data_IF_426796184321
#
_entry.id   IF_426796184321
#
_cell.length_a   1.000
_cell.length_b   1.000
_cell.length_c   1.000
_cell.angle_alpha   90.00
_cell.angle_beta   90.00
_cell.angle_gamma   90.00
#
_symmetry.space_group_name_H-M   'P 1'
#
loop_
_entity.id
_entity.type
_entity.pdbx_description
1 polymer ?
#
# COMPACT_ATOMS: atom_id res chain seq x y z
N UNK A 1 15.13 36.71 -1.91
CA UNK A 1 13.68 36.64 -1.57
C UNK A 1 13.44 35.61 -0.32
N UNK A 2 12.69 35.54 0.67
CA UNK A 2 12.53 34.59 1.98
C UNK A 2 12.34 33.27 1.13
N UNK A 3 13.16 31.96 1.55
CA UNK A 3 12.74 30.79 1.31
C UNK A 3 11.36 29.88 1.92
N UNK A 4 10.79 31.30 2.21
CA UNK A 4 9.65 30.33 2.59
C UNK A 4 8.17 31.12 2.32
N UNK A 5 8.25 31.70 1.65
CA UNK A 5 7.01 32.48 1.14
C UNK A 5 5.60 32.31 0.78
N UNK A 6 5.97 30.62 0.61
CA UNK A 6 4.54 30.53 -0.11
C UNK A 6 3.95 29.20 0.45
N UNK A 7 2.89 29.60 1.43
CA UNK A 7 2.54 28.54 2.46
C UNK A 7 1.29 27.46 1.46
N UNK A 8 0.75 26.17 2.20
CA UNK A 8 0.08 25.57 1.47
C UNK A 8 -0.57 24.71 1.93
N UNK A 9 -2.12 24.71 1.07
CA UNK A 9 -3.30 23.91 1.97
C UNK A 9 -3.74 23.11 1.18
N UNK A 10 -3.52 21.50 1.86
CA UNK A 10 -3.67 20.53 1.33
C UNK A 10 -5.12 19.94 1.77
N UNK A 11 -6.62 19.86 0.98
CA UNK A 11 -7.57 19.35 1.08
C UNK A 11 -7.74 18.00 0.95
N UNK A 12 -8.01 17.41 2.02
CA UNK A 12 -8.02 16.15 2.64
C UNK A 12 -9.60 15.78 3.49
N UNK A 13 -10.20 16.94 3.01
CA UNK A 13 -11.66 16.36 4.01
C UNK A 13 -12.36 15.81 3.35
N UNK A 14 -12.68 15.39 2.09
CA UNK A 14 -13.48 14.82 1.43
C UNK A 14 -13.66 13.40 1.77
N UNK A 15 -14.97 12.74 1.60
CA UNK A 15 -15.45 11.71 2.17
C UNK A 15 -15.78 10.91 0.66
N UNK A 16 -14.94 9.13 0.33
CA UNK A 16 -14.95 8.91 -1.49
C UNK A 16 -15.89 8.40 -1.65
N UNK A 17 -17.22 9.07 -1.58
CA UNK A 17 -18.30 8.10 -2.40
C UNK A 17 -18.73 7.37 -3.32
N UNK A 18 -17.34 7.41 -4.36
CA UNK A 18 -17.34 6.90 -5.49
C UNK A 18 -16.29 5.94 -5.59
N UNK A 19 -15.56 5.64 -4.19
CA UNK A 19 -14.42 4.55 -4.71
C UNK A 19 -15.59 3.04 -3.76
N UNK A 20 -16.47 3.19 -3.14
CA UNK A 20 -17.33 2.14 -2.23
C UNK A 20 -16.33 2.09 -1.21
N UNK A 21 -15.09 2.32 -0.93
CA UNK A 21 -14.54 1.91 0.68
C UNK A 21 -15.24 2.73 1.67
N UNK A 22 -16.11 3.01 2.64
CA UNK A 22 -16.53 3.59 3.76
C UNK A 22 -15.78 4.45 4.55
N UNK A 23 -14.81 5.02 3.57
CA UNK A 23 -13.94 5.94 4.45
C UNK A 23 -13.26 6.99 3.68
N UNK A 24 -12.07 7.86 4.09
CA UNK A 24 -11.46 8.86 3.55
C UNK A 24 -10.12 8.52 2.70
N UNK A 25 -10.42 8.44 1.11
CA UNK A 25 -9.76 8.08 0.00
C UNK A 25 -8.38 7.68 -0.09
N UNK A 26 -7.73 9.39 0.88
CA UNK A 26 -6.63 9.39 1.09
C UNK A 26 -5.76 8.84 1.99
N UNK A 27 -6.39 7.97 2.76
CA UNK A 27 -5.81 7.10 3.48
C UNK A 27 -5.79 5.59 3.17
N UNK A 28 -6.18 5.50 1.96
CA UNK A 28 -6.36 4.01 1.46
C UNK A 28 -4.77 3.63 1.20
N UNK A 29 -4.27 2.45 0.90
CA UNK A 29 -3.14 2.27 0.68
C UNK A 29 -2.58 2.12 -0.79
N UNK A 30 -1.36 3.28 -1.13
CA UNK A 30 -0.85 2.96 -2.54
C UNK A 30 0.70 2.72 -2.52
N UNK A 31 0.91 1.45 -3.04
CA UNK A 31 2.47 0.73 -2.96
C UNK A 31 2.44 0.58 -1.46
N UNK A 32 1.44 -0.14 -0.64
CA UNK A 32 1.68 0.00 0.87
C UNK A 32 1.66 1.40 1.44
N UNK A 33 1.59 2.43 1.77
CA UNK A 33 1.83 3.47 2.10
C UNK A 33 0.20 4.35 2.03
N UNK A 34 -0.37 4.95 3.14
CA UNK A 34 -1.45 5.95 2.58
C UNK A 34 -1.03 7.24 1.42
N UNK A 35 -2.24 7.32 0.42
CA UNK A 35 -2.12 7.91 -0.60
C UNK A 35 -1.51 9.18 -0.27
N UNK A 36 -2.06 9.47 0.54
CA UNK A 36 -1.79 11.47 1.35
C UNK A 36 -0.53 11.13 2.27
N UNK A 37 0.60 10.60 2.33
CA UNK A 37 1.69 10.51 2.72
C UNK A 37 2.64 10.67 1.56
N UNK A 38 2.30 10.48 0.35
CA UNK A 38 3.12 10.67 -0.44
C UNK A 38 2.56 11.69 -0.73
N UNK A 39 1.38 12.34 -1.08
CA UNK A 39 1.23 13.78 -0.98
C UNK A 39 1.96 14.87 -0.29
N UNK A 40 2.09 14.52 1.09
CA UNK A 40 2.36 15.03 2.30
C UNK A 40 4.43 15.33 2.03
N UNK A 41 4.97 14.00 1.60
CA UNK A 41 6.53 13.49 1.39
C UNK A 41 6.56 14.65 0.28
N UNK A 42 5.99 14.56 -0.68
CA UNK A 42 6.83 15.87 -2.27
C UNK A 42 6.62 17.35 -1.44
N UNK A 43 5.27 17.67 -0.66
CA UNK A 43 5.20 19.01 -0.35
C UNK A 43 5.85 19.49 0.75
N UNK A 44 6.51 18.43 1.96
CA UNK A 44 7.27 18.98 2.68
C UNK A 44 8.89 18.86 2.07
N UNK A 45 9.27 18.57 1.33
CA UNK A 45 10.16 18.28 1.00
C UNK A 45 10.46 19.72 -0.23
N UNK A 46 9.64 20.26 -0.65
CA UNK A 46 9.59 21.28 -1.77
C UNK A 46 10.29 22.90 -0.18
N UNK A 47 11.38 23.40 -1.20
CA UNK A 47 11.92 24.47 -0.17
C UNK A 47 11.46 25.48 0.06
N UNK A 48 10.42 25.81 -1.07
CA UNK A 48 9.90 27.64 -1.16
C UNK A 48 8.57 27.18 -0.33
N UNK A 49 8.07 26.11 0.40
CA UNK A 49 7.08 26.04 1.32
C UNK A 49 7.13 26.36 2.40
N UNK A 50 6.51 27.15 3.45
CA UNK A 50 6.66 27.69 4.36
C UNK A 50 5.48 27.16 5.69
N UNK A 51 4.30 27.91 5.51
CA UNK A 51 3.01 27.13 6.28
C UNK A 51 2.52 26.24 5.76
N UNK A 52 2.02 25.22 6.64
CA UNK A 52 1.48 24.13 6.37
C UNK A 52 0.08 23.97 6.85
N UNK A 53 -0.74 23.58 5.89
CA UNK A 53 -2.18 23.55 6.26
C UNK A 53 -2.48 22.05 5.86
N UNK A 54 -3.29 21.31 6.80
CA UNK A 54 -3.28 19.80 6.03
C UNK A 54 -5.35 20.03 6.73
N UNK A 55 -6.22 20.03 5.68
CA UNK A 55 -8.00 20.17 5.86
C UNK A 55 -8.18 18.55 5.93
N UNK A 56 -9.35 18.37 7.35
CA UNK A 56 -9.36 16.72 7.52
C UNK A 56 -10.67 16.82 7.75
N UNK A 57 -11.47 15.57 7.29
CA UNK A 57 -12.62 15.78 8.07
C UNK A 57 -12.96 15.24 9.59
N UNK A 58 -13.54 15.84 10.41
CA UNK A 58 -14.05 15.75 11.78
C UNK A 58 -13.41 14.43 12.27
N UNK A 59 -14.19 13.25 11.41
CA UNK A 59 -14.37 12.07 11.65
C UNK A 59 -12.63 11.50 11.87
N UNK A 60 -12.10 11.96 11.12
CA UNK A 60 -10.55 10.94 10.62
C UNK A 60 -9.60 11.88 11.70
N UNK A 61 -9.94 13.31 12.02
CA UNK A 61 -8.88 13.42 13.47
C UNK A 61 -7.82 12.58 14.15
N UNK A 62 -8.13 11.54 14.50
CA UNK A 62 -7.49 10.90 15.12
C UNK A 62 -6.63 9.83 14.19
N UNK A 63 -7.17 9.60 12.93
CA UNK A 63 -6.05 8.58 11.60
C UNK A 63 -5.13 9.85 11.40
N UNK A 64 -5.78 11.13 11.21
CA UNK A 64 -4.63 12.14 10.36
C UNK A 64 -3.86 12.49 11.57
N UNK A 65 -4.06 12.58 13.13
CA UNK A 65 -2.80 12.62 13.84
C UNK A 65 -2.02 11.75 13.86
N UNK A 66 -2.53 9.98 14.02
CA UNK A 66 -1.81 9.06 13.80
C UNK A 66 -0.60 8.70 12.56
N UNK A 67 -1.65 9.59 11.43
CA UNK A 67 -0.52 9.42 10.33
C UNK A 67 0.71 10.76 10.09
N UNK A 68 0.36 11.56 10.67
CA UNK A 68 1.52 12.88 11.05
C UNK A 68 2.35 12.33 12.07
N UNK A 69 1.94 11.74 13.46
CA UNK A 69 2.70 11.31 14.33
C UNK A 69 3.63 10.45 13.59
N UNK A 70 3.16 9.38 13.02
CA UNK A 70 4.22 8.16 11.94
C UNK A 70 4.87 8.64 11.65
N UNK A 71 5.35 9.56 10.92
CA UNK A 71 6.06 10.20 9.93
C UNK A 71 6.62 11.39 10.48
N UNK A 72 6.62 11.76 11.66
CA UNK A 72 7.15 13.08 12.23
C UNK A 72 7.00 14.48 11.82
N UNK A 73 6.08 14.41 11.25
CA UNK A 73 5.42 15.76 11.03
C UNK A 73 4.54 16.37 11.78
N UNK A 74 4.24 16.33 12.84
CA UNK A 74 3.19 16.59 13.97
C UNK A 74 3.52 18.53 14.09
N UNK A 75 4.86 18.82 14.05
CA UNK A 75 5.34 20.17 14.50
C UNK A 75 5.37 20.64 12.83
N UNK A 76 5.17 20.34 11.71
CA UNK A 76 5.40 20.77 10.53
C UNK A 76 4.26 21.20 10.02
N UNK A 77 2.77 20.27 10.12
CA UNK A 77 1.32 20.69 9.66
C UNK A 77 0.51 20.37 10.36
N UNK A 78 -0.17 22.19 10.43
CA UNK A 78 -1.18 22.15 11.42
C UNK A 78 -2.41 21.24 10.58
N UNK A 79 -3.05 20.95 11.40
CA UNK A 79 -4.54 19.95 11.32
C UNK A 79 -5.50 21.53 11.11
N UNK A 80 -6.12 21.60 10.49
CA UNK A 80 -7.70 21.99 10.48
C UNK A 80 -9.03 20.98 9.75
N UNK A 81 -9.95 21.30 10.60
CA UNK A 81 -11.26 20.71 10.29
C UNK A 81 -11.76 21.55 9.05
N UNK A 82 -12.04 20.81 8.19
CA UNK A 82 -12.79 21.49 6.57
C UNK A 82 -14.43 21.50 6.79
N UNK A 83 -14.91 22.11 6.09
CA UNK A 83 -16.83 22.56 5.88
C UNK A 83 -16.86 21.25 4.73
N UNK A 84 -18.39 21.52 4.68
CA UNK A 84 -19.09 20.51 3.96
C UNK A 84 -18.62 20.18 2.70
N UNK A 85 -18.05 21.29 1.98
CA UNK A 85 -17.48 20.88 0.61
C UNK A 85 -16.11 21.17 0.09
N UNK A 86 -15.32 20.79 -0.62
CA UNK A 86 -14.32 21.21 -1.23
C UNK A 86 -13.79 22.72 -1.18
N UNK A 87 -14.66 23.76 -1.46
CA UNK A 87 -14.66 24.99 -1.05
C UNK A 87 -14.46 25.57 0.20
N UNK A 88 -15.35 24.77 1.05
CA UNK A 88 -15.40 25.48 2.51
C UNK A 88 -14.54 25.04 2.98
N UNK A 89 -13.92 23.84 2.85
CA UNK A 89 -12.31 23.42 3.41
C UNK A 89 -11.28 24.08 2.57
N UNK A 90 -11.04 25.02 1.63
CA UNK A 90 -10.17 25.61 0.85
C UNK A 90 -10.23 26.68 2.12
N UNK A 91 -11.24 27.45 1.90
CA UNK A 91 -11.77 28.76 3.00
C UNK A 91 -11.34 28.62 3.91
N UNK A 92 -11.86 27.27 5.37
CA UNK A 92 -11.10 27.53 6.81
C UNK A 92 -9.18 27.03 6.61
N UNK A 93 -8.95 26.65 5.76
CA UNK A 93 -7.80 26.26 5.51
C UNK A 93 -7.42 28.01 5.42
N UNK A 94 -7.71 28.80 4.93
CA UNK A 94 -7.18 30.33 4.13
C UNK A 94 -7.16 30.89 5.90
N UNK A 95 -8.26 30.89 6.38
CA UNK A 95 -8.43 31.75 7.42
C UNK A 95 -7.66 30.83 8.82
N UNK A 96 -6.89 29.60 8.52
CA UNK A 96 -6.18 29.17 9.61
C UNK A 96 -4.42 29.58 9.33
N UNK A 97 -4.65 30.56 8.13
CA UNK A 97 -3.08 30.93 7.32
C UNK A 97 -3.10 32.65 7.85
N UNK A 98 -4.20 33.33 8.25
CA UNK A 98 -4.49 34.84 8.68
C UNK A 98 -3.23 34.89 9.20
N UNK A 99 -2.77 35.00 10.13
CA UNK A 99 -1.93 34.85 11.27
C UNK A 99 -0.39 34.56 10.67
N UNK A 100 -0.51 34.31 9.67
CA UNK A 100 0.99 33.84 8.87
C UNK A 100 1.44 34.81 7.89
N UNK A 101 2.89 35.14 7.84
CA UNK A 101 3.23 36.30 6.80
C UNK A 101 3.98 35.50 5.95
N UNK A 102 2.11 34.99 4.46
CA UNK A 102 3.10 34.81 3.34
C UNK A 102 2.43 35.24 2.20
N UNK A 103 3.34 35.44 1.02
CA UNK A 103 2.66 36.03 0.32
C UNK A 103 1.77 35.44 -0.91
N UNK A 104 2.09 33.84 -1.13
CA UNK A 104 1.98 33.14 -1.83
C UNK A 104 1.21 31.70 -1.21
N UNK A 105 -0.24 31.04 -1.70
CA UNK A 105 -0.97 30.02 -1.12
C UNK A 105 -0.75 28.91 -2.24
N UNK A 106 -0.58 27.94 -2.14
CA UNK A 106 -0.61 26.26 -2.63
C UNK A 106 -2.07 25.82 -2.63
N UNK A 107 -2.76 26.01 -3.46
CA UNK A 107 -3.85 24.58 -2.74
C UNK A 107 -3.51 23.24 -3.59
N UNK A 108 -3.76 22.29 -2.71
CA UNK A 108 -3.60 20.76 -3.46
C UNK A 108 -4.27 19.96 -3.22
N UNK A 109 -5.10 19.48 -3.98
CA UNK A 109 -5.67 17.82 -3.68
C UNK A 109 -4.92 16.76 -3.04
N UNK A 110 -5.28 16.56 -1.77
CA UNK A 110 -4.65 15.13 -0.67
C UNK A 110 -4.43 14.08 -1.66
N UNK A 111 -5.56 13.90 -2.50
CA UNK A 111 -6.09 12.59 -3.28
C UNK A 111 -4.74 12.71 -5.16
N UNK A 112 -3.72 13.19 -5.37
CA UNK A 112 -3.03 13.82 -5.93
C UNK A 112 -1.68 13.22 -5.69
N UNK A 113 -1.31 11.70 -5.57
CA UNK A 113 0.36 11.85 -4.58
C UNK A 113 1.44 11.60 -5.22
N UNK A 114 1.28 11.65 -7.36
CA UNK A 114 1.95 11.32 -8.33
C UNK A 114 2.43 13.24 -8.60
N UNK A 115 1.88 14.14 -8.19
CA UNK A 115 2.30 15.96 -8.54
C UNK A 115 4.06 15.57 -8.15
N UNK A 116 4.88 16.07 -9.08
CA UNK A 116 5.99 16.39 -8.95
C UNK A 116 6.68 17.78 -8.07
N UNK A 117 7.62 17.50 -7.55
CA UNK A 117 8.20 19.00 -7.45
C UNK A 117 8.55 20.00 -8.18
N UNK A 118 8.64 19.45 -9.47
CA UNK A 118 9.00 20.28 -10.54
C UNK A 118 7.79 21.04 -10.85
N UNK A 119 6.64 20.22 -10.98
CA UNK A 119 5.29 20.97 -11.28
C UNK A 119 5.04 21.95 -10.31
N UNK A 120 4.92 21.95 -8.95
CA UNK A 120 5.14 22.84 -7.91
C UNK A 120 6.13 24.16 -8.55
N UNK A 121 7.03 24.38 -8.61
CA UNK A 121 7.84 24.80 -9.00
C UNK A 121 7.58 25.75 -10.01
N UNK A 122 7.08 25.68 -11.11
CA UNK A 122 6.45 25.99 -12.11
C UNK A 122 5.60 26.70 -11.76
N UNK A 123 4.51 26.76 -11.16
CA UNK A 123 3.34 26.50 -10.43
C UNK A 123 3.50 28.18 -9.81
N UNK A 124 4.57 28.04 -9.12
CA UNK A 124 4.60 29.16 -7.68
C UNK A 124 6.33 30.40 -8.58
N UNK A 125 6.46 29.80 -9.56
CA UNK A 125 7.38 30.58 -10.27
C UNK A 125 6.32 31.84 -11.02
N UNK A 126 5.34 30.67 -12.01
CA UNK A 126 4.18 31.86 -12.72
C UNK A 126 3.28 32.26 -11.94
N UNK A 127 2.77 32.27 -10.64
CA UNK A 127 2.40 33.10 -9.85
C UNK A 127 2.97 33.92 -9.79
N UNK A 128 4.65 33.69 -8.77
CA UNK A 128 5.21 35.12 -8.76
C UNK A 128 5.22 36.14 -9.87
N UNK A 129 4.47 35.36 -11.16
CA UNK A 129 4.80 36.60 -12.45
C UNK A 129 3.61 37.04 -12.12
N UNK A 130 2.67 36.51 -12.30
CA UNK A 130 1.23 36.91 -12.95
C UNK A 130 -0.23 36.51 -11.82
N UNK A 131 0.22 36.51 -10.61
CA UNK A 131 -0.59 36.44 -9.59
C UNK A 131 -1.56 34.89 -9.36
N UNK A 132 -1.54 34.65 -10.49
CA UNK A 132 -2.35 33.48 -10.05
C UNK A 132 -1.72 32.40 -11.42
N UNK A 133 -1.47 30.69 -10.70
CA UNK A 133 -1.12 29.55 -11.90
C UNK A 133 -1.62 28.71 -11.54
N UNK A 134 -2.05 27.75 -12.56
CA UNK A 134 -3.12 26.71 -12.18
C UNK A 134 -2.41 25.63 -13.26
N UNK A 135 -2.04 24.41 -12.51
CA UNK A 135 -1.35 23.75 -13.23
C UNK A 135 -2.31 22.86 -14.65
N UNK A 136 -2.51 22.72 -15.78
CA UNK A 136 -3.65 21.98 -16.29
C UNK A 136 -2.86 21.26 -17.56
N UNK A 137 -3.43 20.01 -18.29
CA UNK A 137 -2.72 19.22 -19.62
C UNK A 137 -3.70 19.91 -20.76
N UNK A 138 -3.61 19.38 -21.93
CA UNK A 138 -4.32 19.81 -22.62
C UNK A 138 -5.47 18.42 -22.63
N UNK A 139 -6.66 18.95 -22.97
CA UNK A 139 -7.53 17.60 -23.30
C UNK A 139 -7.28 16.77 -24.83
N UNK A 140 -7.20 15.17 -24.50
CA UNK A 140 -6.75 14.49 -25.24
C UNK A 140 -8.12 13.86 -25.87
N UNK A 141 -9.92 13.43 -25.19
CA UNK A 141 -10.44 13.59 -25.74
C UNK A 141 -11.45 14.03 -26.28
N UNK A 142 -12.25 14.03 -27.11
CA UNK A 142 -13.47 14.92 -28.07
C UNK A 142 -14.13 15.29 -26.84
N UNK A 143 -14.29 16.17 -26.38
CA UNK A 143 -15.83 16.85 -25.08
C UNK A 143 -16.82 16.85 -25.82
N UNK A 144 -17.80 16.35 -25.40
CA UNK A 144 -19.03 16.70 -26.03
C UNK A 144 -20.17 17.47 -24.56
N UNK A 145 -20.49 18.63 -25.27
CA UNK A 145 -21.56 19.14 -24.29
C UNK A 145 -23.06 18.36 -24.67
N UNK A 146 -23.59 17.95 -23.67
CA UNK A 146 -24.68 17.24 -23.63
C UNK A 146 -25.91 17.64 -22.46
N UNK A 147 -27.41 17.65 -23.29
CA UNK A 147 -28.21 18.09 -22.40
C UNK A 147 -28.57 16.73 -21.53
N UNK A 148 -29.64 17.22 -20.65
CA UNK A 148 -29.66 16.14 -19.43
C UNK A 148 -30.26 14.80 -20.13
N UNK A 149 -30.76 14.86 -21.24
CA UNK A 149 -31.59 13.60 -21.81
C UNK A 149 -30.57 12.84 -22.68
N UNK A 150 -29.22 13.26 -22.57
CA UNK A 150 -28.19 12.51 -23.47
C UNK A 150 -27.89 13.33 -24.76
N UNK A 151 -28.84 14.03 -25.44
CA UNK A 151 -28.34 14.81 -26.73
C UNK A 151 -27.51 15.58 -26.41
N UNK A 152 -26.43 14.93 -27.54
CA UNK A 152 -25.55 16.56 -27.50
C UNK A 152 -25.59 17.49 -28.25
N UNK A 153 -25.56 18.68 -27.47
CA UNK A 153 -25.59 19.98 -27.63
C UNK A 153 -24.57 20.06 -28.87
N UNK A 154 -23.21 19.97 -28.63
CA UNK A 154 -22.06 21.02 -29.02
C UNK A 154 -20.47 19.84 -28.95
N UNK A 155 -20.01 19.90 -29.93
CA UNK A 155 -18.43 19.44 -29.65
C UNK A 155 -17.24 20.78 -29.98
N UNK A 156 -17.13 21.26 -28.43
CA UNK A 156 -16.37 22.30 -28.69
C UNK A 156 -15.03 22.03 -28.92
N UNK A 157 -14.36 22.88 -30.16
CA UNK A 157 -12.96 23.26 -30.59
C UNK A 157 -11.92 22.81 -29.22
N UNK A 158 -11.24 21.58 -28.96
CA UNK A 158 -10.18 20.77 -27.97
C UNK A 158 -9.08 21.72 -27.91
N UNK A 159 -8.38 22.33 -29.11
CA UNK A 159 -7.29 23.03 -29.01
C UNK A 159 -7.41 24.21 -28.13
N UNK A 160 -8.29 24.35 -27.59
CA UNK A 160 -8.57 25.60 -26.44
C UNK A 160 -8.93 24.67 -24.99
N UNK A 161 -8.93 23.68 -24.78
CA UNK A 161 -9.77 23.01 -23.86
C UNK A 161 -8.59 22.28 -23.00
N UNK A 162 -8.67 22.53 -21.63
CA UNK A 162 -7.47 21.90 -20.35
C UNK A 162 -8.14 21.03 -19.43
N UNK A 163 -7.67 20.03 -19.64
CA UNK A 163 -8.35 19.97 -18.29
C UNK A 163 -7.09 20.53 -16.73
N UNK A 164 -8.20 20.79 -16.05
CA UNK A 164 -7.05 21.35 -14.72
C UNK A 164 -6.84 20.39 -13.58
N UNK A 165 -5.83 21.17 -13.15
CA UNK A 165 -5.18 19.96 -11.86
C UNK A 165 -5.10 21.14 -11.10
N UNK A 166 -4.35 20.38 -9.40
CA UNK A 166 -3.25 20.64 -8.27
C UNK A 166 -2.25 20.56 -8.43
N UNK A 167 -1.50 21.31 -8.07
CA UNK A 167 -1.57 22.73 -7.42
C UNK A 167 -1.58 23.80 -8.03
N UNK A 168 -2.57 24.60 -7.23
CA UNK A 168 -3.03 25.78 -7.83
C UNK A 168 -2.17 26.51 -6.51
N UNK A 169 -1.84 27.82 -7.15
CA UNK A 169 -1.05 28.35 -6.78
C UNK A 169 -1.44 30.42 -6.91
N UNK A 170 -1.53 30.77 -6.18
CA UNK A 170 -2.15 32.39 -5.98
C UNK A 170 -1.64 32.99 -4.85
N UNK A 171 -1.62 34.75 -5.53
CA UNK A 171 -1.63 35.55 -4.42
C UNK A 171 -2.14 35.38 -3.11
N UNK A 172 -1.91 34.97 -2.04
CA UNK A 172 -2.54 35.05 -0.86
C UNK A 172 -3.93 35.52 -0.26
N UNK A 173 -3.29 37.10 -0.70
CA UNK A 173 -4.35 37.97 -0.17
C UNK A 173 -5.75 38.25 -1.46
N UNK A 174 -4.97 38.05 -2.52
CA UNK A 174 -6.13 37.96 -3.51
C UNK A 174 -7.16 36.50 -3.65
N UNK A 175 -6.37 35.49 -3.03
CA UNK A 175 -7.29 34.16 -3.05
C UNK A 175 -8.40 34.13 -1.61
N UNK A 176 -8.07 35.43 -0.88
CA UNK A 176 -8.54 35.25 0.25
C UNK A 176 -10.04 36.20 0.10
N UNK A 177 -8.80 37.38 -0.19
CA UNK A 177 -10.67 38.56 -0.63
C UNK A 177 -11.51 37.93 -2.09
N UNK A 178 -11.11 37.03 -2.76
CA UNK A 178 -12.19 36.48 -3.57
C UNK A 178 -13.02 35.42 -3.03
N UNK A 179 -12.65 34.77 -2.00
CA UNK A 179 -13.22 34.08 -1.02
C UNK A 179 -14.33 34.41 -0.38
N UNK A 180 -13.56 35.89 0.30
CA UNK A 180 -14.26 36.62 0.99
C UNK A 180 -15.74 36.99 0.56
N UNK A 181 -15.59 37.75 -0.92
CA UNK A 181 -16.33 38.31 -1.72
C UNK A 181 -17.61 37.55 -2.12
N UNK A 182 -16.82 36.05 -2.38
CA UNK A 182 -18.35 34.78 -2.61
C UNK A 182 -18.74 34.44 -1.99
N UNK A 183 -18.19 34.66 -0.53
CA UNK A 183 -19.08 34.20 0.29
C UNK A 183 -20.18 35.20 0.95
N UNK A 184 -19.95 36.61 1.07
CA UNK A 184 -20.18 37.86 1.16
C UNK A 184 -21.39 37.89 0.15
N UNK A 185 -21.32 37.43 -1.06
CA UNK A 185 -22.57 37.77 -2.28
C UNK A 185 -23.64 36.62 -2.15
N UNK A 186 -23.69 36.07 -1.22
CA UNK A 186 -24.68 35.28 -1.15
C UNK A 186 -24.48 33.69 -2.06
N UNK A 187 -23.57 33.79 -3.11
CA UNK A 187 -23.39 32.61 -4.28
C UNK A 187 -23.58 31.05 -3.66
N UNK A 188 -23.34 30.69 -2.70
CA UNK A 188 -23.53 29.88 -1.99
C UNK A 188 -25.01 29.10 -1.81
N UNK A 189 -26.09 30.15 -1.80
CA UNK A 189 -27.28 29.87 -1.67
C UNK A 189 -27.94 29.41 -3.08
N UNK A 190 -27.64 30.07 -4.27
CA UNK A 190 -28.10 30.08 -5.31
C UNK A 190 -27.74 29.53 -6.47
N UNK A 191 -26.39 29.24 -6.59
CA UNK A 191 -25.86 28.72 -8.08
C UNK A 191 -24.83 27.76 -7.70
N UNK A 192 -24.83 26.64 -8.79
CA UNK A 192 -23.50 25.79 -8.57
C UNK A 192 -22.44 26.18 -7.78
N UNK A 193 -21.77 25.35 -7.30
CA UNK A 193 -20.42 25.59 -6.31
C UNK A 193 -19.15 25.39 -7.27
N UNK A 194 -17.93 26.42 -7.17
CA UNK A 194 -17.27 26.31 -7.60
C UNK A 194 -16.55 25.29 -7.36
N UNK A 195 -15.92 24.58 -8.75
CA UNK A 195 -15.21 23.44 -8.66
C UNK A 195 -13.93 22.57 -8.18
N UNK A 196 -13.12 24.17 -8.80
CA UNK A 196 -11.70 24.40 -8.03
C UNK A 196 -11.34 26.16 -7.50
N UNK A 197 -10.35 26.34 -6.89
CA UNK A 197 -10.11 27.63 -6.94
C UNK A 197 -10.17 28.65 -8.21
N UNK A 198 -9.30 28.29 -8.34
CA UNK A 198 -9.66 29.21 -10.30
C UNK A 198 -10.67 29.90 -10.60
N UNK A 199 -11.68 28.89 -10.56
CA UNK A 199 -13.29 29.41 -10.56
C UNK A 199 -13.92 30.92 -9.75
N UNK A 200 -13.08 30.61 -8.63
CA UNK A 200 -13.60 31.81 -7.95
C UNK A 200 -12.74 32.75 -8.43
N UNK A 201 -11.62 32.86 -7.94
CA UNK A 201 -10.62 33.84 -8.68
C UNK A 201 -11.14 34.57 -9.87
N UNK A 202 -11.60 33.47 -10.92
CA UNK A 202 -12.20 34.14 -11.95
C UNK A 202 -13.55 35.10 -12.20
N UNK A 203 -14.77 34.46 -10.92
CA UNK A 203 -15.94 35.28 -10.73
C UNK A 203 -15.65 36.31 -10.02
N UNK A 204 -14.21 36.57 -9.21
CA UNK A 204 -14.14 38.11 -8.59
C UNK A 204 -13.12 38.87 -9.62
N UNK A 205 -13.39 38.37 -11.17
CA UNK A 205 -12.39 39.18 -11.90
C UNK A 205 -10.81 39.16 -12.26
N UNK A 206 -10.15 38.40 -11.37
CA UNK A 206 -8.78 38.18 -11.30
C UNK A 206 -8.63 36.71 -12.62
N UNK A 207 -7.53 37.21 -13.17
CA UNK A 207 -6.96 36.89 -14.35
C UNK A 207 -6.51 35.28 -13.72
N UNK A 208 -6.21 34.12 -14.37
CA UNK A 208 -5.76 32.85 -13.97
C UNK A 208 -5.04 32.61 -15.40
N UNK A 209 -3.91 32.03 -14.80
CA UNK A 209 -2.92 31.77 -15.77
C UNK A 209 -2.77 30.39 -15.53
N UNK A 210 -2.43 29.83 -17.10
CA UNK A 210 -2.17 27.94 -16.99
C UNK A 210 -0.54 27.60 -16.71
N UNK A 211 -0.25 26.62 -16.90
CA UNK A 211 1.26 26.01 -16.34
C UNK A 211 0.85 24.76 -16.73
N UNK A 212 1.46 24.23 -17.55
CA UNK A 212 2.27 22.89 -18.04
C UNK A 212 1.85 22.17 -17.08
N UNK A 213 1.37 21.38 -17.05
CA UNK A 213 0.76 20.34 -15.79
C UNK A 213 1.35 19.13 -16.43
N UNK A 214 1.41 17.57 -15.74
CA UNK A 214 1.32 16.44 -16.17
C UNK A 214 0.50 15.71 -15.96
N UNK A 215 0.27 14.71 -17.10
CA UNK A 215 -0.42 13.56 -17.51
C UNK A 215 -0.71 12.63 -16.22
N UNK A 216 0.14 12.65 -15.68
CA UNK A 216 0.56 11.26 -14.46
C UNK A 216 -0.10 12.06 -13.45
N UNK A 217 0.10 13.57 -12.94
CA UNK A 217 -0.55 14.06 -11.81
C UNK A 217 -1.80 14.06 -11.71
N UNK A 218 -2.37 12.67 -11.74
CA UNK A 218 -3.95 12.06 -11.78
C UNK A 218 -4.21 12.51 -10.39
N UNK A 219 -5.89 12.58 -9.85
CA UNK A 219 -6.48 12.71 -8.80
C UNK A 219 -7.11 11.33 -8.86
N UNK A 220 -6.49 10.83 -7.80
CA UNK A 220 -7.08 9.28 -7.29
C UNK A 220 -8.70 9.31 -7.11
N UNK A 221 -9.42 8.88 -7.91
CA UNK A 221 -11.41 8.92 -7.69
C UNK A 221 -11.91 7.61 -7.97
N UNK A 222 -11.12 6.51 -8.66
CA UNK A 222 -12.04 5.66 -8.83
C UNK A 222 -10.69 4.41 -8.32
N UNK A 223 -11.20 2.62 -8.41
CA UNK A 223 -10.36 1.82 -7.76
C UNK A 223 -9.31 2.08 -9.28
N UNK A 224 -9.35 1.72 -10.40
CA UNK A 224 -8.47 1.65 -11.46
C UNK A 224 -7.24 3.11 -11.87
N UNK A 225 -8.05 4.07 -10.92
CA UNK A 225 -6.94 5.29 -10.77
C UNK A 225 -5.37 4.78 -9.41
N UNK A 226 -6.17 3.64 -8.98
CA UNK A 226 -5.27 3.54 -8.00
C UNK A 226 -3.99 2.59 -8.38
N UNK A 227 -4.66 1.70 -9.38
CA UNK A 227 -3.99 0.40 -9.90
C UNK A 227 -2.82 1.14 -10.91
N UNK A 228 -3.59 2.02 -11.63
CA UNK A 228 -2.66 3.06 -12.41
C UNK A 228 -1.43 3.83 -11.63
N UNK A 229 -1.72 4.28 -10.46
CA UNK A 229 -0.82 5.15 -9.65
C UNK A 229 0.20 4.21 -9.20
N UNK A 230 -0.08 2.51 -8.78
CA UNK A 230 0.74 2.31 -8.28
C UNK A 230 2.11 1.80 -9.54
N UNK A 231 1.35 1.39 -10.75
CA UNK A 231 2.08 1.40 -11.29
C UNK A 231 3.18 2.38 -11.97
N UNK A 232 2.30 3.54 -12.07
CA UNK A 232 3.48 5.03 -12.40
C UNK A 232 4.39 5.19 -10.94
N UNK A 233 4.27 4.54 -10.14
CA UNK A 233 4.98 4.44 -8.77
C UNK A 233 6.47 3.67 -9.21
N UNK A 234 6.02 2.64 -9.38
CA UNK A 234 6.93 1.32 -9.66
C UNK A 234 7.44 2.01 -11.04
N UNK A 235 7.42 2.47 -11.99
CA UNK A 235 8.34 2.76 -12.52
C UNK A 235 9.41 3.76 -13.08
N UNK A 236 8.61 4.69 -11.47
CA UNK A 236 9.58 6.16 -11.26
C UNK A 236 10.23 5.75 -10.46
N UNK A 237 10.31 4.62 -10.10
CA UNK A 237 11.48 4.06 -8.49
C UNK A 237 11.56 4.89 -7.47
N UNK A 238 10.26 5.54 -7.45
CA UNK A 238 10.11 6.48 -6.15
C UNK A 238 10.50 5.69 -4.78
N UNK A 239 11.48 5.99 -3.78
CA UNK A 239 11.30 5.40 -2.72
C UNK A 239 10.28 6.05 -1.71
N UNK A 240 9.13 4.90 -1.40
CA UNK A 240 8.27 5.14 -0.49
C UNK A 240 8.24 6.29 0.79
N UNK A 241 7.54 6.94 1.25
CA UNK A 241 7.58 7.83 2.56
C UNK A 241 8.32 6.94 3.51
N UNK A 242 9.08 7.40 3.93
CA UNK A 242 9.74 7.00 5.21
C UNK A 242 9.12 7.02 6.92
N UNK A 243 8.86 5.68 7.45
CA UNK A 243 8.43 6.15 7.94
C UNK A 243 9.23 5.57 9.18
N UNK A 244 9.46 6.64 10.54
CA UNK A 244 10.75 6.62 11.43
C UNK A 244 10.68 4.99 11.96
N UNK A 245 11.56 4.46 12.79
CA UNK A 245 11.39 3.48 13.24
C UNK A 245 10.41 3.09 15.01
N UNK A 246 9.51 3.16 15.18
CA UNK A 246 9.14 3.39 16.48
C UNK A 246 7.34 3.58 16.17
N UNK A 247 6.50 3.67 14.99
CA UNK A 247 5.26 3.81 15.11
C UNK A 247 4.38 2.33 14.82
N UNK A 248 3.76 2.06 15.47
CA UNK A 248 3.17 0.93 15.29
C UNK A 248 2.08 1.00 13.86
N UNK A 249 1.50 0.29 12.89
CA UNK A 249 1.01 0.41 11.88
C UNK A 249 -0.48 0.59 12.02
N UNK A 250 -0.73 1.18 11.84
CA UNK A 250 -2.44 1.60 11.78
C UNK A 250 -3.21 0.21 10.99
N UNK A 251 -3.52 -0.30 11.69
CA UNK A 251 -4.55 -1.31 11.57
C UNK A 251 -5.64 -0.89 10.49
N UNK A 252 -6.25 -1.13 9.20
CA UNK A 252 -7.05 -0.62 8.85
C UNK A 252 -8.15 -1.63 9.22
N UNK A 253 -8.89 -1.11 9.98
CA UNK A 253 -10.06 -2.14 10.25
C UNK A 253 -11.11 -2.43 8.82
N UNK A 254 -11.02 -3.47 8.47
CA UNK A 254 -12.43 -4.39 7.76
C UNK A 254 -13.35 -4.57 8.17
N UNK A 255 -14.27 -3.86 8.17
CA UNK A 255 -15.92 -3.96 8.44
C UNK A 255 -15.51 -5.03 8.54
N UNK A 256 -16.53 -5.86 9.15
CA UNK A 256 -16.97 -6.93 9.78
C UNK A 256 -18.26 -7.17 10.43
N UNK A 257 -19.08 -8.03 9.77
CA UNK A 257 -20.82 -7.87 10.48
C UNK A 257 -21.13 -8.62 11.53
N UNK A 258 -21.17 -7.57 12.82
CA UNK A 258 -21.28 -8.62 14.12
C UNK A 258 -22.43 -9.33 14.63
N UNK A 259 -22.10 -10.68 14.68
CA UNK A 259 -23.21 -11.29 15.94
C UNK A 259 -22.46 -12.10 17.05
N UNK A 260 -23.21 -11.15 18.08
CA UNK A 260 -23.15 -12.19 19.53
C UNK A 260 -21.69 -12.02 20.01
N UNK A 261 -22.11 -11.62 21.53
CA UNK A 261 -20.98 -11.88 22.67
C UNK A 261 -21.60 -12.84 23.73
N UNK A 262 -20.92 -13.36 25.01
CA UNK A 262 -19.99 -12.87 25.82
C UNK A 262 -19.23 -13.48 26.20
N UNK A 263 -18.27 -13.64 27.32
CA UNK A 263 -18.05 -13.22 28.58
C UNK A 263 -16.67 -13.42 28.98
N UNK A 264 -16.44 -12.37 29.98
CA UNK A 264 -15.54 -12.85 31.19
C UNK A 264 -14.23 -11.93 31.87
N UNK A 265 -14.36 -11.22 32.75
CA UNK A 265 -13.93 -10.35 33.57
C UNK A 265 -12.58 -11.04 34.41
N UNK A 266 -11.45 -10.12 34.07
CA UNK A 266 -11.11 -10.21 35.95
C UNK A 266 -9.73 -9.17 35.60
N UNK A 267 -9.64 -8.40 37.10
CA UNK A 267 -8.26 -7.30 37.04
C UNK A 267 -7.13 -8.31 37.81
N UNK A 268 -6.06 -7.29 37.58
CA UNK A 268 -5.01 -8.09 39.01
C UNK A 268 -3.96 -6.61 38.80
N UNK A 269 -3.47 -5.77 39.03
CA UNK A 269 -2.27 -4.90 39.82
C UNK A 269 -0.95 -5.43 40.27
N UNK A 270 0.05 -4.62 40.29
CA UNK A 270 1.06 -4.19 41.05
C UNK A 270 2.58 -4.92 41.53
N UNK A 271 3.45 -3.73 40.74
CA UNK A 271 4.26 -3.83 41.30
C UNK A 271 4.92 -4.56 41.92
N UNK A 272 7.07 -4.69 42.14
CA UNK A 272 7.84 -4.70 42.50
C UNK A 272 9.37 -4.37 42.09
N UNK A 273 10.15 -3.87 42.21
CA UNK A 273 11.55 -3.78 43.13
C UNK A 273 12.35 -4.91 42.88
N UNK A 274 13.44 -5.04 42.59
CA UNK A 274 14.67 -4.77 42.81
C UNK A 274 15.81 -5.39 42.92
N UNK A 275 16.97 -4.80 41.90
CA UNK A 275 18.38 -5.82 42.39
C UNK A 275 19.23 -5.90 41.43
N UNK A 276 20.38 -5.23 41.33
CA UNK A 276 21.84 -6.01 40.28
C UNK A 276 22.65 -4.69 41.10
N UNK A 277 23.79 -5.42 41.38
CA UNK A 277 24.81 -4.62 41.59
C UNK A 277 26.20 -4.77 40.88
N UNK A 278 27.12 -4.20 40.95
CA UNK A 278 27.65 -4.18 39.73
C UNK A 278 29.85 -5.06 39.37
N UNK A 279 30.08 -5.07 38.48
CA UNK A 279 31.85 -4.90 38.52
C UNK A 279 32.47 -6.12 37.87
N UNK A 280 33.22 -5.91 36.54
CA UNK A 280 34.57 -6.78 36.87
C UNK A 280 35.04 -6.96 35.34
N UNK A 281 35.69 -6.10 34.80
CA UNK A 281 36.88 -6.18 33.83
C UNK A 281 37.08 -7.39 32.04
N UNK A 282 37.62 -7.43 31.62
CA UNK A 282 38.72 -7.40 30.81
C UNK A 282 38.75 -7.01 29.65
N UNK A 283 40.39 -6.80 29.34
CA UNK A 283 41.27 -6.34 28.38
C UNK A 283 40.98 -6.90 27.13
N UNK A 284 40.54 -5.67 26.26
CA UNK A 284 41.59 -5.07 24.85
C UNK A 284 42.33 -6.63 23.92
N UNK A 285 41.39 -6.64 22.78
CA UNK A 285 42.48 -6.84 21.99
C UNK A 285 41.75 -6.45 20.45
N UNK A 286 42.34 -5.50 19.80
CA UNK A 286 41.69 -5.08 19.16
C UNK A 286 42.51 -5.55 17.49
N UNK A 287 41.62 -6.43 16.90
CA UNK A 287 41.04 -6.73 15.61
C UNK A 287 41.08 -5.85 14.60
N UNK A 288 41.35 -5.46 13.89
CA UNK A 288 41.21 -4.13 12.86
C UNK A 288 40.45 -5.74 11.46
N UNK A 289 39.13 -6.02 11.83
CA UNK A 289 38.56 -6.68 11.16
C UNK A 289 37.17 -6.24 11.28
N UNK A 290 36.45 -4.78 11.30
CA UNK A 290 34.76 -4.63 10.94
C UNK A 290 34.29 -5.44 9.70
N UNK A 291 32.73 -5.77 10.11
CA UNK A 291 32.46 -6.00 9.10
C UNK A 291 32.32 -4.82 8.04
N UNK A 292 32.85 -5.36 6.58
CA UNK A 292 32.38 -4.58 5.51
C UNK A 292 31.13 -3.94 5.45
N UNK A 293 30.89 -2.82 5.24
CA UNK A 293 28.77 -2.89 5.49
C UNK A 293 28.44 -3.35 4.11
N UNK A 294 28.11 -4.16 4.01
CA UNK A 294 26.97 -4.62 3.11
C UNK A 294 26.18 -3.57 2.32
N UNK A 295 26.59 -3.81 0.58
CA UNK A 295 26.52 -2.41 -0.55
C UNK A 295 24.86 -2.29 0.11
N UNK A 296 23.97 -1.37 0.38
CA UNK A 296 22.75 -1.03 0.51
C UNK A 296 22.43 -1.73 -0.35
N UNK A 297 20.65 -2.75 -0.36
CA UNK A 297 20.04 -2.98 -1.46
C UNK A 297 19.60 -1.86 -2.51
N UNK A 298 19.65 -2.43 -3.41
CA UNK A 298 18.54 -1.45 -4.34
C UNK A 298 17.54 -1.30 -3.87
N UNK A 299 16.55 -0.04 -3.53
CA UNK A 299 15.40 0.34 -3.84
C UNK A 299 14.68 -0.14 -4.78
N UNK A 300 14.06 -1.32 -4.61
CA UNK A 300 13.05 -2.35 -5.75
C UNK A 300 12.26 -3.06 -4.60
N UNK A 301 11.06 -3.76 -5.19
CA UNK A 301 10.36 -4.22 -4.48
C UNK A 301 11.30 -5.59 -3.87
N UNK A 302 11.35 -5.53 -2.51
CA UNK A 302 12.68 -7.10 -2.31
C UNK A 302 11.85 -8.34 -2.49
N UNK A 303 11.67 -8.79 -3.91
CA UNK A 303 11.33 -10.07 -4.44
C UNK A 303 12.49 -10.98 -4.33
N UNK A 304 11.46 -11.56 -4.18
CA UNK A 304 12.98 -12.85 -3.77
C UNK A 304 12.15 -14.59 -4.13
N UNK A 305 13.37 -15.59 -4.62
CA UNK A 305 12.55 -16.79 -5.36
C UNK A 305 13.25 -17.94 -4.34
N UNK A 306 12.62 -18.79 -3.90
CA UNK A 306 12.96 -19.75 -2.94
C UNK A 306 12.60 -21.29 -3.74
N UNK A 307 13.73 -22.29 -4.09
CA UNK A 307 13.42 -23.42 -4.06
C UNK A 307 13.34 -24.44 -3.35
N UNK A 308 12.23 -25.14 -3.30
CA UNK A 308 12.06 -26.54 -2.17
C UNK A 308 11.96 -28.20 -2.97
N UNK A 309 12.63 -28.71 -2.32
CA UNK A 309 12.90 -30.09 -3.28
C UNK A 309 12.27 -30.79 -1.90
N UNK A 310 11.70 -32.20 -1.77
CA UNK A 310 11.47 -32.92 -0.93
C UNK A 310 10.80 -34.32 -1.97
N UNK A 311 11.40 -35.38 -1.18
CA UNK A 311 11.29 -36.85 -1.49
C UNK A 311 10.71 -37.89 -0.66
N UNK A 312 9.64 -38.66 -0.96
CA UNK A 312 9.07 -39.44 0.31
C UNK A 312 8.97 -40.81 -0.40
N UNK A 313 9.66 -42.33 0.38
CA UNK A 313 9.14 -43.26 0.04
C UNK A 313 8.09 -43.79 0.20
N UNK A 314 7.99 -44.46 -1.27
CA UNK A 314 6.20 -44.84 -0.66
C UNK A 314 6.06 -46.39 -0.41
N UNK A 315 5.16 -46.94 0.71
CA UNK A 315 5.00 -48.03 1.40
C UNK A 315 3.72 -48.57 1.76
N UNK A 316 3.40 -49.72 1.83
CA UNK A 316 1.65 -50.24 1.92
C UNK A 316 1.40 -49.59 2.86
N UNK A 317 -0.22 -50.02 3.16
CA UNK A 317 -0.55 -49.68 4.60
C UNK A 317 -0.83 -48.11 5.40
N UNK A 318 -0.61 -47.34 4.24
CA UNK A 318 -0.90 -45.89 4.35
C UNK A 318 -1.63 -44.98 3.02
N UNK A 319 -2.24 -44.06 3.96
CA UNK A 319 -3.31 -42.93 2.89
C UNK A 319 -1.88 -42.37 2.01
N UNK A 320 -1.86 -42.30 0.49
CA UNK A 320 -1.42 -40.94 0.12
C UNK A 320 -2.15 -39.84 0.27
N UNK A 321 -1.31 -39.28 0.70
CA UNK A 321 -1.68 -37.45 0.93
C UNK A 321 -0.94 -36.49 0.46
N UNK A 322 -1.36 -35.50 -0.46
CA UNK A 322 -0.59 -34.94 -0.99
C UNK A 322 -1.14 -33.53 -1.75
N UNK A 323 -0.53 -32.40 -1.25
CA UNK A 323 -1.94 -31.29 -1.18
C UNK A 323 -2.64 -31.12 -0.74
N UNK A 324 -2.75 -31.98 0.89
CA UNK A 324 -4.16 -31.69 1.80
C UNK A 324 -5.38 -32.73 1.09
N UNK A 325 -4.90 -33.66 -0.09
CA UNK A 325 -6.06 -34.20 -0.91
C UNK A 325 -5.54 -36.00 -0.67
N UNK A 326 -6.69 -36.55 -0.41
CA UNK A 326 -6.36 -38.26 -0.24
C UNK A 326 -6.06 -38.92 -1.46
N UNK A 327 -5.77 -39.19 -1.92
CA UNK A 327 -5.03 -39.96 -3.55
C UNK A 327 -5.43 -41.01 -2.89
N UNK A 328 -6.73 -41.75 -4.05
CA UNK A 328 -6.95 -43.51 -4.08
C UNK A 328 -5.97 -44.26 -4.39
N UNK A 329 -4.86 -44.96 -3.59
CA UNK A 329 -3.79 -45.66 -4.23
C UNK A 329 -3.41 -46.98 -3.43
N UNK A 330 -2.78 -47.41 -3.40
CA UNK A 330 -2.31 -49.14 -2.70
C UNK A 330 -1.12 -48.57 -1.92
N UNK A 331 -0.29 -47.58 -2.26
CA UNK A 331 0.95 -47.23 -1.06
C UNK A 331 0.64 -45.76 -0.88
N UNK A 332 1.03 -45.18 0.04
CA UNK A 332 1.10 -43.72 0.54
C UNK A 332 2.64 -43.66 0.99
N UNK A 333 3.04 -42.27 1.61
CA UNK A 333 4.20 -42.04 1.08
C UNK A 333 4.96 -42.10 2.94
N UNK A 334 5.66 -42.55 3.29
CA UNK A 334 6.60 -42.42 4.42
C UNK A 334 7.77 -41.29 5.21
N UNK A 335 6.92 -41.31 6.15
CA UNK A 335 7.23 -39.71 6.76
C UNK A 335 6.75 -39.62 7.91
N UNK A 336 7.62 -37.95 8.55
CA UNK A 336 6.33 -37.85 9.61
C UNK A 336 5.12 -36.62 9.20
N UNK A 337 4.73 -36.55 10.28
CA UNK A 337 3.16 -36.19 9.51
C UNK A 337 2.83 -36.42 9.11
N UNK A 338 1.64 -36.59 8.06
CA UNK A 338 0.72 -36.87 6.93
C UNK A 338 1.93 -37.45 5.66
N UNK A 339 3.28 -36.80 5.97
CA UNK A 339 3.87 -37.17 4.81
C UNK A 339 3.58 -36.65 3.47
N UNK A 340 3.48 -35.20 3.34
CA UNK A 340 2.51 -34.62 2.23
C UNK A 340 4.07 -33.85 1.40
N UNK A 341 4.07 -34.73 0.81
CA UNK A 341 5.91 -34.25 -0.15
C UNK A 341 5.96 -33.36 -0.55
N UNK A 342 4.35 -32.87 -1.56
CA UNK A 342 3.93 -31.56 -2.08
C UNK A 342 4.18 -30.44 -1.25
N UNK A 343 3.67 -30.60 0.03
CA UNK A 343 3.54 -29.59 0.80
C UNK A 343 4.63 -29.32 1.69
N UNK A 344 5.51 -30.37 1.39
CA UNK A 344 6.86 -29.99 2.11
C UNK A 344 8.03 -29.25 1.35
N UNK A 345 8.10 -30.04 0.00
CA UNK A 345 8.70 -28.95 -0.85
C UNK A 345 8.13 -26.99 -0.94
N UNK A 346 6.50 -27.37 -0.92
CA UNK A 346 6.43 -25.50 -1.05
C UNK A 346 6.98 -25.04 0.43
N UNK A 347 6.32 -25.17 1.39
CA UNK A 347 7.13 -25.02 2.63
C UNK A 347 8.72 -24.72 2.72
N UNK A 348 9.07 -25.56 2.28
CA UNK A 348 10.51 -25.39 1.64
C UNK A 348 11.10 -24.04 0.93
N UNK A 349 10.54 -23.95 -0.06
CA UNK A 349 10.23 -23.11 -1.15
C UNK A 349 10.35 -21.87 -0.21
N UNK A 350 8.95 -21.52 0.37
CA UNK A 350 8.49 -20.37 0.89
C UNK A 350 9.48 -19.89 2.04
N UNK A 351 10.35 -20.86 3.00
CA UNK A 351 11.07 -20.82 3.72
C UNK A 351 12.78 -20.08 3.50
N UNK A 352 13.02 -20.91 2.16
CA UNK A 352 14.46 -20.53 1.46
C UNK A 352 14.23 -19.35 1.20
N UNK A 353 12.98 -18.56 0.04
CA UNK A 353 12.62 -17.93 -0.10
C UNK A 353 12.80 -16.17 0.63
N UNK A 354 11.96 -16.47 1.88
CA UNK A 354 12.80 -15.70 3.18
C UNK A 354 13.53 -15.77 3.73
N UNK A 355 14.94 -16.51 3.42
CA UNK A 355 15.55 -16.47 3.89
C UNK A 355 15.71 -17.05 5.43
N UNK A 356 14.62 -18.26 5.70
CA UNK A 356 14.80 -18.67 7.19
C UNK A 356 14.93 -20.02 6.66
N UNK A 357 16.10 -20.59 6.08
CA UNK A 357 16.04 -21.77 6.12
C UNK A 357 15.31 -23.25 5.84
N UNK A 358 15.34 -24.36 6.40
CA UNK A 358 14.04 -25.32 5.57
C UNK A 358 13.33 -25.92 6.89
N UNK A 359 12.29 -26.40 6.23
CA UNK A 359 10.97 -26.95 7.29
C UNK A 359 12.02 -28.26 8.61
N UNK A 360 12.85 -28.59 8.38
CA UNK A 360 13.44 -29.20 9.89
C UNK A 360 13.81 -28.42 10.78
N UNK A 361 14.46 -27.05 10.44
CA UNK A 361 14.47 -26.22 11.51
C UNK A 361 13.78 -25.75 11.93
N UNK A 362 12.43 -25.75 11.51
CA UNK A 362 11.35 -25.09 12.21
C UNK A 362 9.84 -25.91 12.36
N UNK A 363 10.46 -27.32 12.33
CA UNK A 363 9.56 -28.69 13.31
C UNK A 363 10.41 -29.88 12.80
N UNK A 364 11.15 -30.02 13.71
CA UNK A 364 12.23 -30.95 13.72
C UNK A 364 12.16 -32.64 14.25
N UNK A 365 11.52 -33.20 13.78
CA UNK A 365 11.31 -34.59 13.26
C UNK A 365 11.54 -35.09 15.11
N UNK A 366 12.27 -35.02 15.88
CA UNK A 366 12.33 -35.48 17.33
C UNK A 366 11.02 -34.88 18.49
N UNK A 367 10.38 -33.53 17.59
CA UNK A 367 9.17 -32.88 18.51
C UNK A 367 7.86 -34.04 18.42
N UNK A 368 7.64 -34.39 19.45
CA UNK A 368 6.56 -35.16 19.42
C UNK A 368 5.37 -34.60 18.89
N UNK A 369 5.39 -32.72 19.68
CA UNK A 369 4.05 -32.25 19.02
C UNK A 369 3.43 -31.86 17.28
N UNK A 370 4.21 -32.55 16.67
CA UNK A 370 4.16 -33.00 15.25
C UNK A 370 3.97 -34.20 14.44
N UNK A 371 3.91 -34.96 15.55
CA UNK A 371 3.55 -35.87 15.11
C UNK A 371 2.25 -36.41 14.66
N UNK A 372 1.95 -36.93 13.62
CA UNK A 372 0.37 -37.05 12.96
C UNK A 372 -0.20 -35.85 12.68
N UNK A 373 0.50 -34.36 12.71
CA UNK A 373 -0.31 -33.10 12.41
C UNK A 373 -0.49 -33.07 11.07
N UNK A 374 -1.28 -32.30 10.40
CA UNK A 374 -1.80 -32.18 8.74
C UNK A 374 -0.08 -31.10 8.46
N UNK A 375 -0.04 -31.75 7.47
CA UNK A 375 1.13 -30.64 6.32
C UNK A 375 0.43 -29.45 5.99
N UNK A 376 -1.45 -29.49 5.85
CA UNK A 376 -1.48 -27.91 5.88
C UNK A 376 -1.61 -27.23 6.76
N UNK A 377 -1.99 -27.46 7.96
CA UNK A 377 -1.31 -26.49 9.38
C UNK A 377 -0.34 -26.37 9.50
N UNK A 378 0.92 -27.05 9.23
CA UNK A 378 2.21 -26.61 9.02
C UNK A 378 2.96 -25.86 7.86
N UNK A 379 2.19 -25.95 6.85
CA UNK A 379 1.93 -24.75 6.03
C UNK A 379 1.14 -23.28 6.47
N UNK A 380 0.37 -23.42 6.71
CA UNK A 380 -0.50 -22.27 7.76
C UNK A 380 0.32 -21.74 8.77
N UNK A 381 1.25 -22.49 9.40
CA UNK A 381 2.42 -21.89 10.67
C UNK A 381 3.51 -20.94 9.36
N UNK A 382 3.89 -21.32 8.33
CA UNK A 382 4.83 -21.07 7.45
C UNK A 382 4.58 -20.06 6.97
N UNK A 383 2.89 -20.12 6.69
CA UNK A 383 2.51 -18.45 6.07
C UNK A 383 2.10 -17.12 7.42
N UNK A 384 1.82 -17.73 8.54
CA UNK A 384 1.72 -17.09 9.56
C UNK A 384 3.11 -16.32 10.37
N UNK A 385 4.53 -17.24 9.75
CA UNK A 385 5.81 -16.87 9.88
C UNK A 385 6.41 -15.55 8.96
N UNK A 386 5.83 -15.94 7.85
CA UNK A 386 6.29 -14.91 6.61
C UNK A 386 5.93 -13.67 6.79
N UNK A 387 4.33 -13.61 6.86
CA UNK A 387 3.83 -12.59 7.53
C UNK A 387 4.22 -12.10 8.70
N UNK A 388 4.24 -12.46 9.70
CA UNK A 388 5.23 -11.97 10.69
C UNK A 388 6.73 -11.25 10.26
N UNK A 389 6.93 -11.58 9.37
CA UNK A 389 8.39 -10.54 8.61
C UNK A 389 8.12 -9.74 7.91
N UNK A 390 6.42 -9.24 7.54
CA UNK A 390 6.09 -8.73 5.96
C UNK A 390 6.83 -8.83 4.79
N UNK A 391 6.80 -10.14 4.90
CA UNK A 391 6.46 -11.32 3.36
C UNK A 391 5.24 -11.57 2.64
N UNK A 392 5.03 -11.57 2.01
CA UNK A 392 3.82 -11.76 1.30
C UNK A 392 4.09 -13.04 -0.33
N UNK A 393 3.69 -14.11 -0.01
CA UNK A 393 3.27 -15.05 -0.64
C UNK A 393 3.12 -14.59 -2.54
N UNK A 394 3.64 -14.09 -3.21
CA UNK A 394 3.95 -14.03 -4.68
C UNK A 394 2.77 -14.94 -5.61
N UNK A 395 3.70 -16.13 -5.79
CA UNK A 395 3.15 -16.95 -6.76
C UNK A 395 4.02 -18.33 -5.97
N UNK A 396 2.99 -19.76 -6.57
CA UNK A 396 3.87 -20.62 -6.16
C UNK A 396 3.37 -21.97 -7.43
N UNK A 397 4.76 -22.37 -7.88
CA UNK A 397 4.61 -23.09 -9.06
C UNK A 397 5.29 -24.95 -8.23
N UNK A 398 4.55 -25.54 -8.40
CA UNK A 398 5.07 -27.12 -7.83
C UNK A 398 5.03 -28.37 -8.74
N UNK A 399 5.79 -29.04 -8.61
CA UNK A 399 5.84 -30.10 -9.76
C UNK A 399 5.58 -31.63 -9.24
N UNK A 400 5.33 -32.26 -8.97
CA UNK A 400 5.06 -33.69 -8.38
C UNK A 400 5.46 -35.07 -9.93
N UNK A 401 6.74 -35.61 -8.98
CA UNK A 401 7.03 -36.64 -9.85
C UNK A 401 6.99 -37.71 -9.42
N UNK A 402 5.84 -38.53 -10.16
CA UNK A 402 5.21 -39.47 -9.53
C UNK A 402 4.73 -40.63 -10.67
N UNK A 403 5.12 -42.16 -11.01
CA UNK A 403 4.74 -43.03 -11.59
C UNK A 403 3.30 -43.41 -11.93
N UNK A 404 2.75 -43.06 -10.80
CA UNK A 404 1.36 -43.57 -10.35
C UNK A 404 1.18 -42.88 -8.86
N UNK A 405 -0.27 -42.95 -8.44
CA UNK A 405 -1.30 -42.77 -9.56
C UNK A 405 -1.36 -41.76 -10.79
N UNK A 406 -2.41 -41.18 -11.35
CA UNK A 406 -3.18 -40.19 -12.34
C UNK A 406 -2.88 -39.11 -11.20
N UNK A 407 -2.32 -38.14 -10.81
CA UNK A 407 -2.54 -36.85 -10.59
C UNK A 407 -3.90 -35.75 -10.91
N UNK A 408 -3.57 -35.82 -12.51
CA UNK A 408 -4.80 -34.92 -13.22
C UNK A 408 -5.76 -34.48 -12.46
N UNK A 409 -6.82 -35.29 -11.95
CA UNK A 409 -7.99 -35.40 -11.33
C UNK A 409 -8.11 -34.86 -10.13
N UNK A 410 -6.78 -34.68 -9.18
CA UNK A 410 -6.79 -33.87 -7.95
C UNK A 410 -5.88 -32.67 -7.89
N UNK A 411 -5.09 -32.31 -8.78
CA UNK A 411 -4.57 -31.08 -8.99
C UNK A 411 -5.36 -30.02 -8.18
N UNK A 412 -6.84 -29.66 -9.48
CA UNK A 412 -7.83 -28.70 -8.68
C UNK A 412 -7.32 -28.48 -7.54
N UNK A 413 -7.89 -29.88 -7.07
CA UNK A 413 -8.19 -29.25 -5.04
C UNK A 413 -7.06 -29.29 -4.42
N UNK A 414 -5.74 -30.10 -4.53
CA UNK A 414 -4.76 -29.30 -4.08
C UNK A 414 -4.19 -28.03 -3.66
N UNK A 415 -4.22 -27.44 -5.49
CA UNK A 415 -4.31 -25.91 -5.97
C UNK A 415 -5.16 -25.08 -4.69
N UNK A 416 -6.16 -25.32 -4.89
CA UNK A 416 -7.68 -24.85 -3.59
C UNK A 416 -7.06 -24.90 -2.40
N UNK A 417 -7.14 -26.00 -1.66
CA UNK A 417 -6.20 -26.06 -0.56
C UNK A 417 -5.18 -25.25 -0.15
N UNK A 418 -4.19 -25.54 -1.15
CA UNK A 418 -2.85 -24.69 -0.50
C UNK A 418 -3.34 -23.04 -0.68
N UNK A 419 -4.08 -22.64 -1.40
CA UNK A 419 -3.91 -21.16 -2.02
C UNK A 419 -5.60 -20.65 -0.62
N UNK A 420 -6.22 -21.56 -0.44
CA UNK A 420 -6.61 -21.36 0.90
C UNK A 420 -6.17 -21.35 2.36
N UNK A 421 -5.19 -22.17 2.37
CA UNK A 421 -4.20 -22.03 3.55
C UNK A 421 -3.36 -20.60 3.87
N UNK A 422 -3.10 -20.51 2.60
CA UNK A 422 -1.83 -19.85 2.75
C UNK A 422 -2.83 -18.08 2.35
N UNK A 423 -3.87 -17.96 2.34
CA UNK A 423 -5.12 -16.52 1.94
C UNK A 423 -4.26 -15.81 1.28
N UNK A 424 -4.11 -16.72 0.05
CA UNK A 424 -3.94 -15.88 -1.57
C UNK A 424 -4.98 -16.65 -2.90
N UNK A 425 -4.86 -15.97 -3.88
CA UNK A 425 -6.14 -16.17 -4.85
C UNK A 425 -5.66 -17.32 -5.49
N UNK A 426 -6.45 -17.94 -5.75
CA UNK A 426 -5.77 -19.54 -6.67
C UNK A 426 -5.11 -20.02 -7.81
N UNK A 427 -5.21 -18.26 -8.64
CA UNK A 427 -4.72 -18.26 -9.74
C UNK A 427 -3.24 -17.84 -9.31
N UNK A 428 -2.99 -17.97 -8.06
CA UNK A 428 -1.27 -17.63 -8.12
C UNK A 428 -0.69 -18.92 -7.10
N UNK A 429 -1.44 -20.19 -7.46
CA UNK A 429 -0.90 -21.62 -7.14
C UNK A 429 -0.93 -22.47 -8.11
N UNK A 430 -0.23 -22.74 -9.17
CA UNK A 430 -0.07 -24.18 -10.01
C UNK A 430 0.79 -24.75 -9.52
N UNK A 431 0.18 -26.23 -10.01
CA UNK A 431 0.47 -27.71 -9.59
C UNK A 431 0.52 -28.70 -10.63
N UNK A 432 1.84 -28.94 -11.29
CA UNK A 432 1.93 -29.85 -12.12
C UNK A 432 2.13 -31.36 -11.76
N UNK A 433 1.98 -32.15 -12.21
CA UNK A 433 2.38 -33.70 -12.32
C UNK A 433 3.46 -34.36 -13.71
N UNK A 434 4.87 -35.01 -13.58
CA UNK A 434 5.29 -35.28 -14.46
C UNK A 434 5.46 -37.12 -13.92
N UNK A 435 5.71 -38.24 -14.76
CA UNK A 435 6.31 -39.58 -14.87
C UNK A 435 7.88 -39.15 -15.25
N UNK A 436 8.25 -40.03 -14.76
CA UNK A 436 9.31 -40.40 -15.54
C UNK A 436 10.24 -41.24 -16.36
N UNK A 437 9.30 -41.76 -16.99
CA UNK A 437 9.26 -42.87 -17.87
C UNK A 437 9.58 -43.78 -17.98
N UNK A 438 9.33 -44.37 -16.68
CA UNK A 438 9.75 -45.81 -15.87
C UNK A 438 11.35 -45.74 -15.26
N UNK A 439 11.87 -44.85 -15.53
CA UNK A 439 13.09 -44.37 -14.80
C UNK A 439 13.71 -43.94 -13.77
N UNK A 440 14.61 -44.50 -12.70
CA UNK A 440 15.01 -44.26 -11.27
C UNK A 440 13.88 -44.22 -10.19
N UNK A 441 13.94 -43.75 -9.22
CA UNK A 441 13.17 -44.30 -8.17
C UNK A 441 11.43 -43.91 -8.49
N UNK A 442 11.31 -42.60 -8.60
CA UNK A 442 10.10 -42.54 -8.86
C UNK A 442 9.33 -43.20 -10.29
N UNK A 443 9.98 -43.76 -11.20
CA UNK A 443 9.67 -44.13 -12.50
C UNK A 443 9.22 -45.88 -11.68
N UNK A 444 10.41 -46.19 -11.02
CA UNK A 444 9.62 -48.09 -10.65
C UNK A 444 8.89 -48.10 -9.59
N UNK A 445 8.04 -46.69 -9.09
CA UNK A 445 7.42 -46.79 -8.24
C UNK A 445 7.80 -46.64 -6.42
N UNK A 446 9.48 -46.79 -6.22
CA UNK A 446 9.99 -47.03 -5.12
C UNK A 446 9.28 -45.27 -3.95
N UNK A 447 9.22 -44.44 -4.83
CA UNK A 447 8.91 -42.88 -3.96
C UNK A 447 8.24 -42.06 -4.79
N UNK A 448 7.90 -40.82 -4.57
CA UNK A 448 7.48 -39.37 -5.16
C UNK A 448 8.21 -38.67 -4.61
N UNK A 449 8.54 -37.61 -5.49
CA UNK A 449 9.21 -36.14 -5.00
C UNK A 449 8.30 -35.09 -5.48
N UNK A 450 9.17 -33.79 -4.89
CA UNK A 450 8.08 -33.21 -5.31
C UNK A 450 8.52 -31.79 -5.60
N UNK A 451 8.95 -30.65 -6.31
CA UNK A 451 9.87 -29.76 -6.99
C UNK A 451 8.65 -28.24 -6.42
N UNK A 452 9.30 -27.30 -5.69
CA UNK A 452 8.36 -26.48 -5.63
C UNK A 452 9.29 -25.16 -6.25
N UNK A 453 9.09 -23.72 -6.75
CA UNK A 453 9.61 -22.15 -6.72
C UNK A 453 8.27 -21.41 -6.14
N UNK A 454 8.56 -20.91 -5.04
CA UNK A 454 7.94 -19.92 -4.73
C UNK A 454 8.85 -18.38 -4.68
N UNK A 455 7.55 -17.63 -4.64
CA UNK A 455 8.38 -16.11 -4.59
C UNK A 455 7.53 -15.34 -3.63
N UNK A 456 8.09 -14.82 -2.72
CA UNK A 456 7.99 -14.10 -1.30
C UNK A 456 8.45 -12.46 -2.17
N UNK A 457 7.48 -11.59 -1.71
CA UNK A 457 7.74 -10.23 -2.13
C UNK A 457 7.54 -9.07 -0.63
N UNK A 458 8.16 -8.46 -0.28
CA UNK A 458 8.28 -7.36 0.92
C UNK A 458 8.40 -5.59 0.78
#
# INVERSE_FOLDING_TARGET
>A
MSKDDCAVIVVAAGRGKRMGAGGNKVLLPLAGQPVLAWTLQGLLAHPDLGPFVLVIHRDDAVKMKELLARYRWSDRVRLVEGGDERIDSVWKGLQALASEDCQWVAVHDGARPLFTPALLSRCIQKARQHRSAVAAVPVKDTIKEAAADGKIIATPDRSGLYAVQTPQVFAYEDLNRAYAAWYASGARKVGPLPTDDAMVMEQAGHPVYLVEGDYENLKLTTPDDLALAEAILARRGVKAPSISPGGEALACQKAAVTAGSPVGSLAGNADGSSDCKPAGSVSGNRSLSGPVPSPADPVGSDIRTGMGYDVHRLVEGRALILGGVDIPYAKGLLGHSDADVLLHAVKDALLGAAGMGDIGRHFPDSDNRYKGISSLRLLQIVGEKLAAKGWTVGHIDATIVAQRPKLAPHIPKMQENIAHTLGIAADRINVKATTTEGLGFAGTGEGIASYAVATVRR
#
